data_IF_751803562566
#
_entry.id   IF_751803562566
#
_cell.length_a   1.000
_cell.length_b   1.000
_cell.length_c   1.000
_cell.angle_alpha   90.00
_cell.angle_beta   90.00
_cell.angle_gamma   90.00
#
_symmetry.space_group_name_H-M   'P 1'
#
loop_
_entity.id
_entity.type
_entity.pdbx_description
1 polymer ?
#
# COMPACT_ATOMS: atom_id res chain seq x y z
N UNK A 1 -5.86 22.48 0.33
CA UNK A 1 -4.51 22.33 -1.01
C UNK A 1 -4.11 21.24 -0.95
N UNK A 2 -3.97 20.28 -2.30
CA UNK A 2 -3.07 19.48 -2.63
C UNK A 2 -1.69 19.79 -2.40
N UNK A 3 -1.06 18.66 -1.24
CA UNK A 3 0.49 18.70 -1.18
C UNK A 3 1.08 19.18 -2.89
N UNK A 4 2.03 19.65 -3.38
CA UNK A 4 3.42 19.09 -4.36
C UNK A 4 3.80 18.19 -4.26
N UNK A 5 3.88 17.44 -3.15
CA UNK A 5 4.54 16.45 -2.51
C UNK A 5 3.80 14.65 -2.80
N UNK A 6 4.39 14.45 -3.24
CA UNK A 6 3.68 12.76 -3.09
C UNK A 6 3.22 12.36 -1.57
N UNK A 7 1.93 11.83 -1.50
CA UNK A 7 1.37 11.97 0.12
C UNK A 7 0.36 10.32 -0.43
N UNK A 8 0.18 9.56 0.96
CA UNK A 8 -0.46 9.21 1.60
C UNK A 8 -1.73 9.46 2.22
N UNK A 9 -3.24 9.15 1.90
CA UNK A 9 -3.93 9.17 2.90
C UNK A 9 -4.01 9.01 4.27
N UNK A 10 -4.51 9.83 5.20
CA UNK A 10 -3.90 9.40 6.43
C UNK A 10 -4.72 8.14 7.36
N UNK A 11 -6.11 7.85 6.44
CA UNK A 11 -6.93 6.93 7.03
C UNK A 11 -6.02 5.49 6.71
N UNK A 12 -5.50 5.40 5.59
CA UNK A 12 -3.82 4.14 5.46
C UNK A 12 -3.12 3.77 6.24
N UNK A 13 -2.71 5.07 6.63
CA UNK A 13 -1.03 5.41 7.95
C UNK A 13 -1.70 4.93 9.10
N UNK A 14 -3.00 5.65 9.67
CA UNK A 14 -3.31 5.05 11.03
C UNK A 14 -3.41 3.92 11.38
N UNK A 15 -3.83 2.80 9.99
CA UNK A 15 -4.18 1.46 10.30
C UNK A 15 -2.91 0.77 10.02
N UNK A 16 -1.85 1.31 9.27
CA UNK A 16 -0.49 1.00 8.47
C UNK A 16 0.54 1.08 10.27
N UNK A 17 0.46 2.19 10.50
CA UNK A 17 1.14 2.76 11.86
C UNK A 17 0.82 1.64 13.13
N UNK A 18 -0.55 1.26 13.19
CA UNK A 18 -0.48 0.18 14.18
C UNK A 18 -0.04 -1.33 13.90
N UNK A 19 -0.47 -1.56 12.43
CA UNK A 19 0.63 -2.81 12.15
C UNK A 19 1.77 -2.89 12.29
N UNK A 20 2.52 -1.40 12.39
CA UNK A 20 3.73 -1.29 12.61
C UNK A 20 4.27 -1.47 14.08
N UNK A 21 3.63 -0.61 14.47
CA UNK A 21 3.72 -0.96 15.82
C UNK A 21 3.62 -2.40 16.77
N UNK A 22 2.72 -3.10 15.86
CA UNK A 22 2.35 -4.70 16.52
C UNK A 22 3.78 -5.70 15.59
N UNK A 23 4.18 -5.22 14.51
CA UNK A 23 5.18 -5.87 14.06
C UNK A 23 6.81 -5.53 14.85
N UNK A 24 6.94 -4.80 15.35
CA UNK A 24 8.33 -3.96 15.40
C UNK A 24 8.17 -3.93 17.02
N UNK A 25 6.96 -3.71 17.65
CA UNK A 25 7.23 -3.49 19.00
C UNK A 25 7.18 -2.06 19.17
N UNK A 26 6.64 -1.71 20.29
CA UNK A 26 6.14 0.06 20.82
C UNK A 26 7.60 0.47 21.21
N UNK A 27 8.14 -0.05 21.62
CA UNK A 27 9.61 0.69 22.10
C UNK A 27 10.46 0.87 21.09
N UNK A 28 10.51 0.00 20.42
CA UNK A 28 11.19 -0.11 18.91
C UNK A 28 10.64 0.94 17.81
N UNK A 29 9.98 1.14 17.87
CA UNK A 29 9.05 2.30 16.95
C UNK A 29 9.29 3.48 17.54
N UNK A 30 9.01 3.88 19.24
CA UNK A 30 9.67 4.88 19.77
C UNK A 30 11.19 5.25 19.20
N UNK A 31 11.56 4.33 19.46
CA UNK A 31 13.50 4.43 19.01
C UNK A 31 13.34 5.14 17.62
N UNK A 32 12.93 4.64 16.89
CA UNK A 32 12.96 5.03 15.32
C UNK A 32 12.40 6.02 15.69
N UNK A 33 11.21 6.17 16.08
CA UNK A 33 10.51 8.15 15.40
C UNK A 33 11.98 9.03 16.03
N UNK A 34 12.48 8.91 17.05
CA UNK A 34 13.97 9.48 17.74
C UNK A 34 14.54 9.79 17.13
N UNK A 35 14.87 9.30 16.00
CA UNK A 35 16.06 8.93 14.75
C UNK A 35 15.47 10.22 13.64
N UNK A 36 14.27 10.36 13.57
CA UNK A 36 13.83 10.94 12.49
C UNK A 36 13.65 12.62 12.78
N UNK A 37 14.02 13.29 12.10
CA UNK A 37 13.80 14.76 12.32
C UNK A 37 12.72 15.26 12.43
N UNK A 38 12.44 15.57 13.85
CA UNK A 38 11.37 15.99 14.64
C UNK A 38 10.07 16.71 14.03
N UNK A 39 9.88 17.29 12.97
CA UNK A 39 9.20 17.66 12.16
C UNK A 39 8.29 16.42 11.48
N UNK A 40 8.77 15.42 11.09
CA UNK A 40 8.57 14.20 10.24
C UNK A 40 8.19 13.31 11.37
N UNK A 41 9.00 12.88 12.19
CA UNK A 41 8.12 12.12 13.54
C UNK A 41 6.79 12.65 13.94
N UNK A 42 6.68 13.92 14.34
CA UNK A 42 5.59 14.64 14.98
C UNK A 42 4.15 14.42 13.52
N UNK A 43 4.76 14.45 12.64
CA UNK A 43 3.88 14.48 11.03
C UNK A 43 3.69 13.00 11.17
N UNK A 44 4.14 12.20 11.17
CA UNK A 44 3.50 10.58 11.17
C UNK A 44 2.65 10.18 12.37
N UNK A 45 3.33 10.42 13.57
CA UNK A 45 2.88 10.27 14.81
C UNK A 45 1.68 10.52 15.09
N UNK A 46 1.41 11.65 14.60
CA UNK A 46 0.31 12.55 15.19
C UNK A 46 -0.83 12.50 13.90
N UNK A 47 -0.91 11.91 12.30
CA UNK A 47 -1.20 11.85 11.43
C UNK A 47 -2.80 11.14 11.73
N UNK A 48 -3.55 11.90 11.58
CA UNK A 48 -5.00 11.59 11.70
C UNK A 48 -5.56 10.57 10.46
N UNK A 49 -7.09 10.52 10.25
CA UNK A 49 -7.59 9.72 9.11
C UNK A 49 -7.82 10.68 7.90
N UNK A 50 -8.10 11.69 8.21
CA UNK A 50 -8.01 12.97 7.04
C UNK A 50 -6.83 13.79 6.52
N UNK A 51 -5.90 13.28 7.51
CA UNK A 51 -4.44 14.49 6.83
C UNK A 51 -3.65 13.37 5.98
N UNK A 52 -2.59 14.39 4.81
CA UNK A 52 -1.71 13.90 4.01
C UNK A 52 -0.45 13.50 4.89
N UNK A 53 -0.04 12.30 4.92
CA UNK A 53 1.85 12.11 4.99
C UNK A 53 2.23 12.21 3.98
N UNK A 54 3.23 12.69 3.49
CA UNK A 54 4.19 12.83 2.52
C UNK A 54 4.91 11.55 3.01
N UNK A 55 5.32 11.08 1.42
CA UNK A 55 5.95 9.15 1.10
C UNK A 55 7.11 9.22 1.62
N UNK A 56 7.93 10.27 1.73
CA UNK A 56 9.22 10.30 2.19
C UNK A 56 9.52 10.06 3.80
N UNK A 57 8.12 10.48 4.28
CA UNK A 57 8.05 10.01 5.36
C UNK A 57 8.05 9.11 6.44
N UNK A 58 7.41 8.08 5.17
CA UNK A 58 6.71 7.15 5.53
C UNK A 58 7.52 5.89 4.91
N UNK A 59 8.68 6.25 4.10
CA UNK A 59 9.72 5.19 3.79
C UNK A 59 11.04 5.75 5.24
N UNK A 60 11.14 6.74 5.28
CA UNK A 60 12.10 7.18 6.75
C UNK A 60 11.73 6.82 7.58
N UNK A 61 10.36 6.23 8.07
CA UNK A 61 10.08 5.23 9.47
C UNK A 61 10.31 4.13 9.23
N UNK A 62 9.99 4.02 7.73
CA UNK A 62 9.59 2.19 7.77
C UNK A 62 11.70 1.71 8.08
N UNK A 63 12.26 2.95 7.02
CA UNK A 63 13.74 2.43 7.35
C UNK A 63 13.93 2.24 8.86
N UNK A 64 13.97 3.63 9.74
CA UNK A 64 14.13 3.56 10.90
C UNK A 64 13.72 2.64 11.43
N UNK A 65 12.44 1.85 11.66
CA UNK A 65 11.93 0.87 12.55
C UNK A 65 12.85 -0.67 11.82
N UNK A 66 13.40 -0.39 10.88
CA UNK A 66 14.09 -2.01 10.21
C UNK A 66 15.27 -1.59 10.88
N UNK A 67 15.98 -0.47 10.65
CA UNK A 67 17.43 0.11 11.64
C UNK A 67 17.06 -0.84 13.04
N UNK A 68 16.32 -0.65 13.22
CA UNK A 68 16.14 -0.45 14.91
C UNK A 68 16.01 -1.97 15.60
N UNK A 69 15.00 -2.56 14.47
CA UNK A 69 15.07 -3.89 14.61
C UNK A 69 15.98 -5.38 13.99
N UNK A 70 16.96 -4.87 13.55
CA UNK A 70 17.76 -5.81 12.66
C UNK A 70 17.47 -5.89 11.67
N UNK A 71 16.64 -5.61 10.63
CA UNK A 71 15.72 -6.26 9.26
C UNK A 71 15.93 -5.49 8.26
N UNK A 72 15.83 -5.87 6.97
CA UNK A 72 15.83 -5.22 5.73
C UNK A 72 14.35 -4.76 5.61
N UNK A 73 14.57 -3.42 5.17
CA UNK A 73 13.43 -2.28 5.49
C UNK A 73 12.22 -2.57 4.13
N UNK A 74 12.50 -3.15 3.15
CA UNK A 74 11.54 -3.17 2.38
C UNK A 74 10.69 -5.08 2.93
N UNK A 75 11.56 -5.82 2.98
CA UNK A 75 11.11 -6.94 4.05
C UNK A 75 10.09 -6.82 5.03
N UNK A 76 10.46 -5.48 5.74
CA UNK A 76 9.42 -4.97 6.82
C UNK A 76 8.41 -4.29 6.31
N UNK A 77 8.17 -3.68 5.51
CA UNK A 77 7.39 -3.10 4.78
C UNK A 77 6.09 -4.01 3.91
N UNK A 78 6.90 -4.94 3.13
CA UNK A 78 6.14 -5.79 2.57
C UNK A 78 5.15 -6.86 3.92
N UNK A 79 5.87 -6.94 4.51
CA UNK A 79 5.06 -8.23 6.01
C UNK A 79 3.98 -6.87 6.41
N UNK A 80 4.31 -5.46 6.62
CA UNK A 80 3.16 -4.66 7.08
C UNK A 80 2.48 -4.54 6.09
N UNK A 81 2.27 -4.06 4.84
CA UNK A 81 1.66 -3.55 4.04
C UNK A 81 0.44 -4.96 3.71
N UNK A 82 1.27 -6.31 4.07
CA UNK A 82 0.62 -7.62 3.55
C UNK A 82 -0.54 -7.83 4.93
N UNK A 83 0.02 -7.50 6.27
CA UNK A 83 -0.92 -7.74 7.23
C UNK A 83 -2.09 -6.43 7.21
N UNK A 84 -1.54 -4.97 7.29
CA UNK A 84 -2.25 -4.10 7.06
C UNK A 84 -3.54 -4.10 5.81
N UNK A 85 -3.25 -4.62 4.66
CA UNK A 85 -4.20 -5.00 3.58
C UNK A 85 -5.27 -5.98 4.08
N UNK A 86 -4.90 -6.61 4.83
CA UNK A 86 -5.68 -8.36 5.23
C UNK A 86 -6.51 -7.88 6.23
N UNK A 87 -6.14 -6.87 7.08
CA UNK A 87 -6.76 -6.21 7.78
C UNK A 87 -7.96 -5.36 7.57
N UNK A 88 -7.64 -4.47 6.59
CA UNK A 88 -8.59 -3.43 5.80
C UNK A 88 -9.85 -4.22 5.29
N UNK A 89 -9.26 -5.36 4.41
CA UNK A 89 -10.07 -6.05 3.73
C UNK A 89 -10.94 -7.08 4.63
N UNK A 90 -11.27 -6.94 5.40
CA UNK A 90 -11.78 -7.73 7.04
C UNK A 90 -13.55 -8.30 6.97
N UNK A 91 -13.75 -8.84 7.63
CA UNK A 91 -15.17 -9.32 7.47
C UNK A 91 -16.55 -9.58 6.32
N UNK A 92 -16.38 -7.80 6.57
CA UNK A 92 -17.52 -7.32 6.08
C UNK A 92 -17.24 -7.09 4.10
N UNK A 93 -16.18 -6.30 3.96
CA UNK A 93 -15.44 -6.54 3.01
C UNK A 93 -15.13 -7.48 1.74
N UNK A 94 -14.50 -8.46 2.59
CA UNK A 94 -14.49 -9.93 2.03
C UNK A 94 -15.94 -10.04 1.39
N UNK A 95 -17.14 -9.87 2.48
CA UNK A 95 -18.50 -10.79 1.52
C UNK A 95 -18.34 -9.85 0.74
N UNK A 96 -18.45 -8.48 0.53
CA UNK A 96 -18.90 -7.99 -0.55
C UNK A 96 -17.74 -8.36 -1.52
N UNK A 97 -16.79 -8.23 -1.14
CA UNK A 97 -15.81 -8.46 -2.64
C UNK A 97 -15.82 -10.03 -3.59
N UNK A 98 -16.41 -11.01 -2.33
CA UNK A 98 -16.84 -12.68 -3.25
C UNK A 98 -17.96 -11.90 -4.17
N UNK A 99 -18.57 -10.89 -4.09
CA UNK A 99 -19.82 -11.25 -4.94
C UNK A 99 -19.28 -9.75 -6.26
N UNK A 100 -18.42 -9.52 -6.28
CA UNK A 100 -17.84 -8.31 -6.86
C UNK A 100 -17.16 -8.98 -7.97
N UNK A 101 -17.63 -9.12 -9.35
CA UNK A 101 -17.00 -9.59 -10.71
C UNK A 101 -15.65 -8.88 -10.84
N UNK A 102 -14.78 -9.10 -11.45
CA UNK A 102 -13.36 -9.16 -11.68
C UNK A 102 -13.33 -7.78 -12.46
N UNK A 103 -14.32 -7.90 -13.71
CA UNK A 103 -14.13 -6.36 -14.19
C UNK A 103 -14.97 -4.84 -13.20
N UNK A 104 -16.13 -5.36 -12.23
CA UNK A 104 -16.22 -4.10 -11.38
C UNK A 104 -14.68 -4.19 -10.34
N UNK A 105 -14.63 -4.83 -10.02
CA UNK A 105 -13.25 -4.69 -8.97
C UNK A 105 -11.89 -3.75 -9.72
N UNK A 106 -11.71 -3.83 -11.15
CA UNK A 106 -10.62 -3.14 -11.93
C UNK A 106 -11.06 -1.99 -11.94
N UNK A 107 -12.55 -1.65 -12.51
CA UNK A 107 -13.34 -0.34 -12.81
C UNK A 107 -13.34 0.52 -11.58
N UNK A 108 -13.23 0.04 -10.42
CA UNK A 108 -12.98 0.78 -9.14
C UNK A 108 -11.67 1.18 -8.86
N UNK A 109 -10.28 0.20 -8.91
CA UNK A 109 -8.99 0.71 -8.53
C UNK A 109 -8.81 1.96 -8.76
N UNK A 110 -8.70 2.72 -9.98
CA UNK A 110 -8.46 4.24 -10.35
C UNK A 110 -9.08 4.38 -9.44
N UNK A 111 -10.32 4.80 -8.51
CA UNK A 111 -11.16 5.50 -7.99
C UNK A 111 -10.72 5.13 -6.68
N UNK A 112 -10.04 4.44 -6.06
CA UNK A 112 -9.62 3.69 -4.67
C UNK A 112 -8.42 4.39 -4.61
N UNK A 113 -7.55 4.48 -6.11
CA UNK A 113 -6.21 4.89 -5.63
C UNK A 113 -6.00 6.16 -5.52
N UNK A 114 -7.00 6.88 -6.63
CA UNK A 114 -6.92 8.68 -6.22
C UNK A 114 -7.38 8.61 -5.07
N UNK A 115 -8.42 8.38 -4.15
CA UNK A 115 -8.43 8.42 -2.78
C UNK A 115 -7.54 8.12 -1.65
N UNK A 116 -6.72 7.29 -2.21
CA UNK A 116 -5.54 6.64 -1.38
C UNK A 116 -3.98 7.41 -1.62
N UNK A 117 -3.52 7.81 -2.50
CA UNK A 117 -2.39 8.60 -3.13
C UNK A 117 -2.81 9.83 -4.26
N UNK A 118 -2.14 11.24 -3.52
CA UNK A 118 -2.13 12.12 -4.11
C UNK A 118 -1.58 12.46 -5.76
N UNK A 119 -0.97 11.49 -5.87
CA UNK A 119 0.04 11.59 -7.01
C UNK A 119 -0.04 9.89 -7.69
N UNK A 120 0.20 10.35 -9.04
CA UNK A 120 0.10 8.92 -9.84
C UNK A 120 -1.55 8.30 -10.40
N UNK A 121 -1.46 7.84 -11.18
CA UNK A 121 -3.15 7.34 -11.57
C UNK A 121 -2.57 5.72 -12.03
N UNK A 122 -3.64 4.89 -11.84
CA UNK A 122 -3.62 3.30 -12.11
C UNK A 122 -4.29 3.30 -13.29
N UNK A 123 -4.27 2.39 -14.11
CA UNK A 123 -4.64 2.19 -15.60
C UNK A 123 -4.89 0.48 -15.69
N UNK A 124 -6.00 -0.01 -14.85
CA UNK A 124 -6.36 -1.39 -15.13
C UNK A 124 -6.76 -1.95 -16.54
N UNK A 125 -6.10 -2.71 -17.11
CA UNK A 125 -6.63 -3.10 -18.27
C UNK A 125 -7.45 -4.85 -18.25
N UNK A 126 -8.28 -5.00 -18.50
CA UNK A 126 -8.79 -6.51 -17.82
C UNK A 126 -8.61 -7.35 -19.78
N UNK A 127 -7.85 -8.14 -19.11
CA UNK A 127 -7.74 -9.25 -20.57
C UNK A 127 -8.61 -10.71 -20.46
N UNK A 128 -9.33 -10.82 -19.31
CA UNK A 128 -10.35 -11.56 -19.58
C UNK A 128 -10.40 -12.68 -18.34
N UNK A 129 -11.21 -13.67 -18.48
CA UNK A 129 -11.33 -14.82 -16.94
C UNK A 129 -10.20 -14.71 -16.27
N UNK A 130 -9.63 -14.31 -14.65
CA UNK A 130 -8.21 -14.79 -14.37
C UNK A 130 -7.12 -14.13 -14.32
N UNK A 131 -7.30 -12.96 -15.54
CA UNK A 131 -5.97 -12.00 -16.00
C UNK A 131 -6.38 -10.63 -16.25
N UNK A 132 -5.32 -9.76 -15.53
CA UNK A 132 -5.80 -8.25 -15.98
C UNK A 132 -3.95 -7.74 -16.11
N UNK A 133 -3.80 -6.65 -16.42
CA UNK A 133 -2.66 -5.64 -16.09
C UNK A 133 -3.14 -4.44 -15.89
N UNK A 134 -2.30 -4.12 -14.92
CA UNK A 134 -2.48 -2.87 -13.98
C UNK A 134 -1.92 -1.78 -14.63
N UNK A 135 -1.26 -0.98 -15.02
CA UNK A 135 -0.36 0.21 -14.98
C UNK A 135 -0.45 1.31 -13.95
N UNK A 136 0.39 1.74 -13.24
CA UNK A 136 0.92 2.34 -12.53
C UNK A 136 1.53 3.43 -13.26
N UNK A 137 0.82 4.95 -13.55
CA UNK A 137 1.36 6.03 -14.32
C UNK A 137 1.85 7.00 -13.14
N UNK A 138 3.52 6.74 -13.17
CA UNK A 138 4.22 7.93 -12.04
C UNK A 138 5.17 7.48 -12.08
N UNK A 139 5.82 7.87 -12.98
CA UNK A 139 7.64 7.67 -13.39
C UNK A 139 8.78 7.69 -12.38
N UNK A 140 8.56 8.93 -11.22
CA UNK A 140 9.02 8.81 -10.00
C UNK A 140 8.42 8.15 -8.42
N UNK A 141 7.50 7.15 -9.33
CA UNK A 141 6.82 5.93 -7.79
C UNK A 141 7.93 5.37 -7.42
N UNK A 142 7.91 5.96 -5.61
CA UNK A 142 9.14 5.34 -4.55
C UNK A 142 8.80 3.21 -4.72
N UNK A 143 9.92 3.23 -4.38
CA UNK A 143 10.05 1.56 -4.33
C UNK A 143 8.62 1.11 -3.30
N UNK A 144 9.03 2.07 -2.14
CA UNK A 144 7.98 1.25 -1.28
C UNK A 144 6.36 1.29 -1.94
N UNK A 145 5.79 2.84 -2.49
CA UNK A 145 4.75 2.14 -3.12
C UNK A 145 4.41 1.23 -4.35
N UNK A 146 5.28 1.40 -5.05
CA UNK A 146 5.46 -0.12 -6.10
C UNK A 146 5.04 -1.35 -5.72
N UNK A 147 5.66 -1.87 -4.22
CA UNK A 147 6.04 -2.69 -3.78
C UNK A 147 4.24 -2.76 -2.60
N UNK A 148 3.99 -2.00 -2.29
CA UNK A 148 2.81 -1.85 -1.83
C UNK A 148 1.64 -1.75 -2.43
N UNK A 149 1.70 -1.54 -3.37
CA UNK A 149 0.21 -1.60 -4.25
C UNK A 149 0.48 -2.85 -5.17
N UNK A 150 1.43 -3.44 -5.20
CA UNK A 150 1.60 -4.98 -6.07
C UNK A 150 0.76 -6.33 -4.64
N UNK A 151 1.37 -5.84 -3.58
CA UNK A 151 0.58 -6.39 -2.29
C UNK A 151 -0.50 -6.37 -1.91
N UNK A 152 -0.89 -4.92 -1.90
CA UNK A 152 -2.39 -5.08 -1.64
C UNK A 152 -3.47 -5.43 -2.77
N UNK A 153 -2.94 -5.60 -4.30
CA UNK A 153 -3.55 -6.23 -5.20
C UNK A 153 -4.03 -7.24 -4.73
N UNK A 154 -2.61 -7.93 -4.37
CA UNK A 154 -2.77 -9.72 -4.26
C UNK A 154 -3.69 -9.63 -2.96
N UNK A 155 -3.67 -9.08 -1.64
CA UNK A 155 -4.63 -9.27 -0.52
C UNK A 155 -5.79 -9.05 -0.98
N UNK A 156 -6.05 -8.11 -1.96
CA UNK A 156 -7.97 -8.13 -2.54
C UNK A 156 -8.62 -8.62 -3.32
N UNK A 157 -7.82 -9.21 -4.24
CA UNK A 157 -8.52 -10.47 -4.66
C UNK A 157 -8.40 -11.76 -3.85
N UNK A 158 -7.50 -12.17 -3.01
CA UNK A 158 -7.67 -12.71 -2.10
C UNK A 158 -8.73 -13.02 -1.44
N UNK A 159 -8.80 -11.50 -0.88
CA UNK A 159 -10.20 -11.44 0.50
C UNK A 159 -11.52 -11.40 -0.61
N UNK A 160 -11.74 -11.15 -1.49
CA UNK A 160 -12.40 -12.02 -3.07
C UNK A 160 -12.62 -13.07 -3.42
N UNK A 161 -11.84 -14.14 -2.73
CA UNK A 161 -12.01 -15.42 -2.99
C UNK A 161 -11.47 -16.09 -4.24
N UNK A 162 -10.35 -15.23 -4.78
CA UNK A 162 -9.46 -15.56 -5.68
C UNK A 162 -8.61 -16.21 -5.25
N UNK A 163 -8.34 -17.33 -6.21
CA UNK A 163 -6.76 -18.41 -5.39
C UNK A 163 -5.53 -18.69 -6.51
N UNK A 164 -4.78 -18.93 -6.38
CA UNK A 164 -3.51 -19.47 -7.20
C UNK A 164 -2.84 -17.64 -7.85
N UNK A 165 -3.32 -16.87 -6.84
CA UNK A 165 -3.09 -15.40 -7.34
C UNK A 165 -1.02 -14.99 -7.40
N UNK A 166 -0.94 -14.58 -8.31
CA UNK A 166 0.37 -14.43 -9.10
C UNK A 166 0.24 -12.77 -9.29
N UNK A 167 1.37 -11.79 -9.09
CA UNK A 167 1.58 -10.75 -9.37
C UNK A 167 2.91 -10.41 -9.53
N UNK A 168 3.07 -10.65 -10.96
CA UNK A 168 4.50 -9.97 -11.33
C UNK A 168 4.62 -8.38 -11.95
N UNK A 169 5.43 -7.69 -11.07
CA UNK A 169 5.78 -6.16 -11.00
C UNK A 169 7.43 -5.96 -12.08
N UNK A 170 6.87 -5.35 -12.80
CA UNK A 170 7.98 -5.06 -13.70
C UNK A 170 8.27 -3.13 -13.38
N UNK A 171 9.11 -2.48 -13.60
CA UNK A 171 9.32 -1.37 -13.77
C UNK A 171 9.39 -1.01 -14.99
N UNK A 172 8.60 0.57 -15.62
CA UNK A 172 8.44 0.88 -16.37
C UNK A 172 8.70 2.17 -16.58
N UNK A 173 9.40 3.22 -17.99
CA UNK A 173 9.69 4.18 -18.33
C UNK A 173 8.60 5.09 -17.57
N UNK A 174 7.01 4.74 -17.75
CA UNK A 174 5.99 5.98 -16.92
C UNK A 174 5.68 5.55 -15.84
N UNK A 175 5.79 4.29 -15.23
CA UNK A 175 5.90 3.61 -13.74
C UNK A 175 6.19 2.46 -13.50
N UNK A 176 5.17 1.90 -13.38
CA UNK A 176 5.18 0.33 -12.32
C UNK A 176 4.09 -0.67 -14.02
N UNK A 177 3.78 -1.63 -13.93
CA UNK A 177 3.56 -2.63 -14.68
C UNK A 177 2.97 -4.04 -13.83
N UNK A 178 1.67 -3.93 -13.13
CA UNK A 178 1.44 -5.31 -12.30
C UNK A 178 0.68 -6.07 -13.50
N UNK A 179 1.38 -7.50 -13.76
CA UNK A 179 0.46 -8.59 -14.51
C UNK A 179 0.29 -9.66 -13.50
N UNK A 180 -1.45 -9.59 -13.39
CA UNK A 180 -2.08 -10.25 -12.28
C UNK A 180 -3.17 -11.20 -13.03
N UNK A 181 -2.51 -13.05 -12.59
CA UNK A 181 -3.52 -13.72 -13.04
C UNK A 181 -3.95 -14.60 -11.14
N UNK A 182 -5.11 -15.19 -11.38
CA UNK A 182 -5.86 -15.75 -10.54
C UNK A 182 -6.35 -16.98 -11.24
N UNK A 183 -7.16 -17.66 -9.99
CA UNK A 183 -8.21 -18.61 -10.32
C UNK A 183 -9.53 -18.70 -9.54
N UNK A 184 -10.78 -19.02 -10.26
CA UNK A 184 -11.68 -18.53 -9.33
C UNK A 184 -12.24 -19.37 -8.28
#
# INVERSE_FOLDING_TARGET
MRSTEPAIFGAVITHTRAVLIETVGRDAYETALRKLPEADADLYARANALDWVPVRVIEAVAVACAEVVGRDAMTLNDEVSRLGSRRAFGSVWRAFLRFTSDEALMTRGPTIFGKTYSHGRVRPEFSGQGTATIHLEWPSAPELVVRTLGIASEELLAAGGRERIRIVTERARGGAVYRCSWRE
#
